data_IF_309830783897
#
_entry.id   IF_309830783897
#
_cell.length_a   1.000
_cell.length_b   1.000
_cell.length_c   1.000
_cell.angle_alpha   90.00
_cell.angle_beta   90.00
_cell.angle_gamma   90.00
#
_symmetry.space_group_name_H-M   'P 1'
#
loop_
_entity.id
_entity.type
_entity.pdbx_description
1 polymer ?
#
# COMPACT_ATOMS: atom_id res chain seq x y z
N UNK A 1 14.14 14.92 -8.73
CA UNK A 1 13.63 13.54 -8.80
C UNK A 1 11.90 14.29 -9.25
N UNK A 2 11.98 13.31 -10.31
CA UNK A 2 10.57 13.25 -11.21
C UNK A 2 9.74 12.24 -10.71
N UNK A 3 8.42 12.02 -9.63
CA UNK A 3 7.48 11.86 -8.95
C UNK A 3 6.82 11.29 -10.76
N UNK A 4 6.69 10.30 -11.23
CA UNK A 4 6.29 9.67 -12.38
C UNK A 4 4.35 9.44 -11.62
N UNK A 5 3.66 10.20 -11.15
CA UNK A 5 2.58 10.33 -10.62
C UNK A 5 1.58 9.25 -11.78
N UNK A 6 1.94 8.23 -11.40
CA UNK A 6 1.16 7.37 -12.24
C UNK A 6 0.33 7.18 -11.25
N UNK A 7 -1.29 7.34 -11.87
CA UNK A 7 -2.56 6.97 -10.95
C UNK A 7 -2.56 5.70 -10.65
N UNK A 8 -2.72 5.77 -9.51
CA UNK A 8 -2.74 4.70 -8.43
C UNK A 8 -4.23 3.98 -8.99
N UNK A 9 -3.78 3.00 -9.23
CA UNK A 9 -4.76 2.05 -9.44
C UNK A 9 -5.92 2.31 -8.34
N UNK A 10 -7.18 2.46 -8.67
CA UNK A 10 -8.52 3.12 -7.53
C UNK A 10 -8.38 2.42 -6.46
N UNK A 11 -8.17 0.57 -6.85
CA UNK A 11 -8.72 -0.42 -6.05
C UNK A 11 -7.37 -0.63 -5.13
N UNK A 12 -5.94 -0.12 -5.04
CA UNK A 12 -5.36 0.19 -4.53
C UNK A 12 -4.88 1.12 -3.53
N UNK A 13 -5.29 2.35 -3.86
CA UNK A 13 -5.66 3.56 -3.46
C UNK A 13 -6.44 3.43 -2.17
N UNK A 14 -7.43 2.74 -2.23
CA UNK A 14 -8.72 2.91 -1.49
C UNK A 14 -8.25 1.56 -0.38
N UNK A 15 -7.44 0.72 -0.59
CA UNK A 15 -6.80 -0.44 0.38
C UNK A 15 -5.94 -0.37 0.80
N UNK A 16 -4.74 0.97 0.85
CA UNK A 16 -3.74 1.64 1.66
C UNK A 16 -4.55 2.65 2.22
N UNK A 17 -5.45 3.29 1.61
CA UNK A 17 -6.48 3.99 2.94
C UNK A 17 -7.14 3.08 3.85
N UNK A 18 -7.36 2.13 3.95
CA UNK A 18 -8.20 1.69 4.65
C UNK A 18 -7.31 0.86 5.71
N UNK A 19 -6.05 0.35 5.37
CA UNK A 19 -4.96 -0.24 5.88
C UNK A 19 -4.12 0.38 6.59
N UNK A 20 -3.99 1.87 6.54
CA UNK A 20 -3.47 2.94 6.93
C UNK A 20 -4.53 2.98 8.38
N UNK A 21 -5.69 3.40 8.24
CA UNK A 21 -6.83 4.00 9.08
C UNK A 21 -6.26 2.73 10.08
N UNK A 22 -6.63 1.40 9.61
CA UNK A 22 -6.03 0.45 10.51
C UNK A 22 -5.09 0.36 11.38
N UNK A 23 -3.80 0.87 11.19
CA UNK A 23 -2.04 0.63 11.66
C UNK A 23 -2.86 1.78 12.61
N UNK A 24 -2.90 3.05 11.97
CA UNK A 24 -3.44 4.28 13.17
C UNK A 24 -3.64 4.02 14.47
N UNK A 25 -5.44 3.11 14.14
CA UNK A 25 -6.10 2.73 15.20
C UNK A 25 -5.34 1.98 16.05
N UNK A 26 -4.52 0.90 15.32
CA UNK A 26 -3.85 0.29 16.95
C UNK A 26 -2.73 1.04 17.75
N UNK A 27 -2.14 1.65 16.91
CA UNK A 27 -1.22 2.54 17.69
C UNK A 27 -1.76 3.88 18.27
N UNK A 28 -2.95 4.02 18.32
CA UNK A 28 -3.25 5.35 18.33
C UNK A 28 -2.88 5.94 19.86
N UNK A 29 -3.06 4.81 20.86
CA UNK A 29 -2.96 5.01 22.27
C UNK A 29 -1.39 5.66 22.56
N UNK A 30 -0.48 5.54 21.50
CA UNK A 30 0.88 5.97 21.36
C UNK A 30 1.05 7.15 20.78
N UNK A 31 0.20 7.64 20.37
CA UNK A 31 0.09 8.76 19.54
C UNK A 31 -0.58 10.00 20.17
N UNK A 32 -0.27 11.59 19.82
CA UNK A 32 -0.86 12.57 20.02
C UNK A 32 -2.06 13.05 19.13
N UNK A 33 -2.96 13.37 19.05
CA UNK A 33 -4.00 13.70 18.26
C UNK A 33 -3.24 14.07 17.08
N UNK A 34 -2.36 15.40 17.38
CA UNK A 34 -2.09 16.25 16.12
C UNK A 34 -0.91 15.26 15.54
N UNK A 35 -0.47 13.90 15.79
CA UNK A 35 0.38 13.04 14.96
C UNK A 35 -0.46 11.96 13.99
N UNK A 36 -1.94 12.48 14.32
CA UNK A 36 -2.63 11.13 13.52
C UNK A 36 -2.51 11.02 11.79
N UNK A 37 -3.03 12.27 11.40
CA UNK A 37 -2.94 12.41 10.28
C UNK A 37 -1.53 12.65 9.57
N UNK A 38 -0.43 13.25 10.40
CA UNK A 38 0.88 12.32 9.42
C UNK A 38 1.49 10.91 9.89
N UNK A 39 0.82 10.65 10.77
CA UNK A 39 0.84 9.03 10.95
C UNK A 39 -0.02 7.95 9.60
N UNK A 40 -1.46 8.59 9.46
CA UNK A 40 -1.86 8.09 8.49
C UNK A 40 -1.03 8.27 6.75
N UNK A 41 -0.61 9.54 6.57
CA UNK A 41 0.27 9.89 5.35
C UNK A 41 1.41 8.88 5.23
N UNK A 42 1.88 8.69 6.52
CA UNK A 42 3.16 7.74 6.30
C UNK A 42 2.68 6.67 6.51
N UNK A 43 1.86 5.37 7.03
CA UNK A 43 1.52 4.31 6.59
C UNK A 43 0.73 3.42 5.05
N UNK A 44 0.02 4.84 4.68
CA UNK A 44 -0.77 5.50 3.21
C UNK A 44 0.40 4.84 2.39
N UNK A 45 1.78 5.82 2.58
CA UNK A 45 3.09 5.66 1.62
C UNK A 45 3.56 4.25 1.85
N UNK A 46 3.57 3.73 2.81
CA UNK A 46 3.95 2.18 2.66
C UNK A 46 2.96 1.14 2.11
N UNK A 47 2.08 1.48 2.76
CA UNK A 47 0.88 0.28 2.54
C UNK A 47 1.29 0.58 0.47
N UNK A 48 0.60 1.41 0.14
CA UNK A 48 0.66 1.94 -1.43
C UNK A 48 1.84 0.95 -1.92
N UNK A 49 3.41 1.13 -1.65
CA UNK A 49 4.52 0.80 -2.03
C UNK A 49 4.50 -0.44 -2.35
N UNK A 50 3.93 -1.13 -0.73
CA UNK A 50 3.85 -2.63 -0.48
C UNK A 50 3.19 -3.27 -1.78
N UNK A 51 1.74 -2.70 -1.92
CA UNK A 51 0.71 -3.00 -2.59
C UNK A 51 1.57 -3.14 -4.45
N UNK A 52 1.80 -2.50 -4.59
CA UNK A 52 2.23 -1.94 -6.09
C UNK A 52 3.30 -2.90 -6.42
N UNK A 53 4.34 -2.91 -5.55
CA UNK A 53 5.15 -4.02 -5.20
C UNK A 53 4.70 -5.27 -5.73
N UNK A 54 3.83 -5.76 -4.73
CA UNK A 54 3.38 -6.58 -4.97
C UNK A 54 2.18 -7.17 -6.14
N UNK A 55 2.14 -6.26 -6.60
CA UNK A 55 1.26 -6.24 -8.34
C UNK A 55 1.80 -6.66 -9.17
N UNK A 56 3.41 -5.83 -8.66
CA UNK A 56 3.77 -5.93 -9.95
C UNK A 56 4.90 -7.23 -10.10
N UNK A 57 5.21 -7.99 -8.68
CA UNK A 57 5.60 -9.31 -8.76
C UNK A 57 4.58 -10.58 -8.79
N UNK A 58 3.73 -9.84 -8.76
CA UNK A 58 2.29 -11.26 -8.97
C UNK A 58 2.22 -11.51 -10.73
N UNK A 59 2.22 -10.56 -11.53
CA UNK A 59 2.21 -10.12 -12.99
C UNK A 59 3.64 -10.82 -13.43
N UNK A 60 4.47 -11.05 -12.65
CA UNK A 60 5.88 -12.12 -13.09
C UNK A 60 5.48 -13.25 -13.26
N UNK A 61 5.05 -13.61 -11.78
CA UNK A 61 4.54 -15.27 -11.34
C UNK A 61 3.53 -15.95 -12.68
N UNK A 62 2.90 -15.21 -12.88
CA UNK A 62 1.31 -15.50 -14.02
C UNK A 62 1.74 -16.36 -15.11
N UNK A 63 3.11 -15.86 -15.93
CA UNK A 63 4.06 -16.18 -16.91
C UNK A 63 4.90 -17.84 -16.53
N UNK A 64 4.85 -18.44 -15.54
CA UNK A 64 5.04 -19.83 -15.52
C UNK A 64 4.02 -20.98 -16.05
N UNK A 65 4.09 -21.02 -17.47
CA UNK A 65 3.53 -22.33 -17.96
C UNK A 65 3.91 -23.13 -17.30
N UNK A 66 3.19 -24.56 -16.63
CA UNK A 66 3.22 -25.72 -16.07
C UNK A 66 3.07 -26.35 -17.34
N UNK A 67 4.65 -27.24 -17.23
CA UNK A 67 4.68 -28.54 -17.79
C UNK A 67 3.73 -29.30 -18.05
N UNK A 68 2.80 -29.58 -19.07
CA UNK A 68 1.86 -31.16 -18.42
C UNK A 68 2.59 -32.28 -18.71
N UNK A 69 2.25 -32.75 -18.04
CA UNK A 69 2.80 -34.22 -17.92
C UNK A 69 3.05 -35.60 -19.64
#
# INVERSE_FOLDING_TARGET
MFVDSQPADPGIHETAVRMARRCRHIIQACLREEEWSDADREFYRVCREELEQWRASASRHTGREVPRP
#
